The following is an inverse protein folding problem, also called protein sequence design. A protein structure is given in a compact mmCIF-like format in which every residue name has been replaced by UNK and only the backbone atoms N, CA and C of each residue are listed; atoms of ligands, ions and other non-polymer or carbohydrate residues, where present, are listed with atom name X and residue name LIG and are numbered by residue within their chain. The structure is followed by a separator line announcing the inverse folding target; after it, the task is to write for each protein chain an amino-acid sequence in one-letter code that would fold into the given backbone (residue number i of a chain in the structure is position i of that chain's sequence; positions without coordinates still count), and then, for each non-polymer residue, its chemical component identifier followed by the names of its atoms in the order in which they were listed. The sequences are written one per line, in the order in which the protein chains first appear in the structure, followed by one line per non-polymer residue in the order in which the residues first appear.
data_IF_647485804064
#
_entry.id   IF_647485804064
#
_cell.length_a   1.000
_cell.length_b   1.000
_cell.length_c   1.000
_cell.angle_alpha   90.00
_cell.angle_beta   90.00
_cell.angle_gamma   90.00
#
_symmetry.space_group_name_H-M   'P 1'
#
loop_
_entity.id
_entity.type
_entity.pdbx_description
1 polymer ?
#
# COMPACT_ATOMS: atom_id res chain seq x y z
N UNK A 1 8.99 8.61 -16.70
CA UNK A 1 8.41 7.39 -15.86
C UNK A 1 8.95 7.11 -14.73
N UNK A 2 9.44 6.71 -13.93
CA UNK A 2 10.05 6.16 -12.81
C UNK A 2 9.16 5.34 -11.54
N UNK A 3 9.36 4.51 -10.80
CA UNK A 3 8.74 3.77 -9.79
C UNK A 3 9.35 3.81 -8.49
N UNK A 4 8.74 4.51 -7.54
CA UNK A 4 9.62 4.43 -6.54
C UNK A 4 8.71 3.33 -5.52
N UNK A 5 9.29 2.19 -4.47
CA UNK A 5 9.32 1.44 -3.93
C UNK A 5 9.35 1.95 -2.44
N UNK A 6 8.00 1.89 -1.64
CA UNK A 6 8.14 1.98 -0.43
C UNK A 6 7.84 0.42 0.53
N UNK A 7 9.06 0.83 1.50
CA UNK A 7 8.96 -0.42 2.11
C UNK A 7 9.61 -0.77 3.46
N UNK A 8 9.18 0.60 4.41
CA UNK A 8 8.49 0.66 5.59
C UNK A 8 7.67 1.97 5.64
N UNK A 9 7.25 1.47 7.23
CA UNK A 9 6.27 2.95 7.87
C UNK A 9 6.90 4.31 7.44
N UNK A 10 8.27 4.59 8.05
CA UNK A 10 8.71 5.86 7.95
C UNK A 10 8.24 6.04 6.52
N UNK A 11 8.84 5.41 5.79
CA UNK A 11 8.26 5.92 3.93
C UNK A 11 7.38 6.03 3.48
N UNK A 12 6.24 4.89 4.05
CA UNK A 12 4.91 5.21 3.92
C UNK A 12 4.07 6.42 4.48
N UNK A 13 4.49 6.74 5.41
CA UNK A 13 4.08 8.58 6.33
C UNK A 13 4.94 9.60 5.47
N UNK A 14 5.88 9.19 4.95
CA UNK A 14 6.32 10.35 4.05
C UNK A 14 6.13 10.44 3.11
N UNK A 15 4.82 9.96 2.48
CA UNK A 15 3.71 10.17 1.14
C UNK A 15 2.47 10.29 1.43
N UNK A 16 1.92 10.63 2.91
CA UNK A 16 1.08 10.47 3.38
C UNK A 16 0.22 11.45 2.22
N UNK A 17 0.59 13.12 2.44
CA UNK A 17 0.21 13.88 1.94
C UNK A 17 -0.26 14.01 0.45
N UNK A 18 0.69 13.28 -0.27
CA UNK A 18 0.62 12.96 -1.73
C UNK A 18 -0.63 11.99 -1.99
N UNK A 19 -1.01 10.74 -0.98
CA UNK A 19 -1.52 10.26 -1.22
C UNK A 19 -3.17 10.59 -0.71
N UNK A 20 -3.25 11.57 0.66
CA UNK A 20 -4.47 12.26 0.44
C UNK A 20 -5.14 13.31 -0.48
N UNK A 21 -4.14 13.71 -1.29
CA UNK A 21 -4.51 14.46 -2.37
C UNK A 21 -5.33 13.72 -3.82
N UNK A 22 -4.34 12.24 -3.81
CA UNK A 22 -5.58 11.25 -4.70
C UNK A 22 -6.72 10.82 -4.10
N UNK A 23 -7.09 11.15 -2.99
CA UNK A 23 -8.22 10.93 -2.17
C UNK A 23 -9.16 11.60 -2.67
N UNK A 24 -8.89 12.91 -2.97
CA UNK A 24 -10.09 13.95 -3.03
C UNK A 24 -10.33 14.05 -4.65
N UNK A 25 -10.53 12.95 -5.68
CA UNK A 25 -10.26 13.28 -7.12
C UNK A 25 -11.41 12.16 -7.29
N UNK A 26 -12.71 12.60 -7.82
CA UNK A 26 -13.73 11.32 -8.12
C UNK A 26 -14.81 10.74 -7.29
N UNK A 27 -15.94 10.74 -6.70
CA UNK A 27 -16.29 9.61 -5.69
C UNK A 27 -15.98 9.14 -4.31
N UNK A 28 -14.45 9.75 -4.11
CA UNK A 28 -14.04 9.30 -2.96
C UNK A 28 -13.55 8.13 -3.19
N UNK A 29 -11.99 7.94 -2.41
CA UNK A 29 -11.55 6.74 -2.00
C UNK A 29 -12.79 5.57 -1.21
N UNK A 30 -12.95 4.39 -1.68
CA UNK A 30 -13.18 3.67 -0.24
C UNK A 30 -12.20 3.84 0.63
N UNK A 31 -13.24 3.62 1.86
CA UNK A 31 -12.81 3.82 3.30
C UNK A 31 -11.04 2.91 3.07
N UNK A 32 -10.95 1.69 2.63
CA UNK A 32 -10.05 0.70 2.37
C UNK A 32 -8.74 0.97 1.33
N UNK A 33 -9.15 2.03 0.71
CA UNK A 33 -8.39 2.72 -0.04
C UNK A 33 -7.86 4.26 0.40
N UNK A 34 -8.02 4.54 1.45
CA UNK A 34 -7.64 5.69 1.94
C UNK A 34 -6.41 5.79 2.94
N UNK A 35 -5.28 6.38 2.81
CA UNK A 35 -4.39 6.60 3.32
C UNK A 35 -4.35 6.03 5.10
N UNK A 36 -5.31 6.37 5.80
CA UNK A 36 -5.27 6.33 6.95
C UNK A 36 -5.67 4.78 7.43
N UNK A 37 -6.33 4.29 6.19
CA UNK A 37 -6.81 2.91 6.49
C UNK A 37 -5.76 1.58 6.68
N UNK A 38 -5.15 1.92 5.16
CA UNK A 38 -3.93 1.41 4.88
C UNK A 38 -2.53 1.78 5.85
N UNK A 39 -2.20 2.78 6.17
CA UNK A 39 -1.58 3.08 7.61
C UNK A 39 -2.04 2.21 9.07
N UNK A 40 -3.29 2.09 8.91
CA UNK A 40 -3.34 1.27 10.34
C UNK A 40 -3.50 -0.39 9.99
N UNK A 41 -4.00 -0.86 8.70
CA UNK A 41 -3.81 -2.14 8.26
C UNK A 41 -2.37 -2.57 8.39
N UNK A 42 -0.83 -1.21 8.00
CA UNK A 42 0.06 -1.54 8.08
C UNK A 42 0.84 -2.30 9.50
N UNK A 43 0.16 -1.16 10.28
CA UNK A 43 0.81 -1.03 11.93
C UNK A 43 0.27 -2.48 12.51
N UNK A 44 -1.22 -2.86 12.36
CA UNK A 44 -1.43 -4.11 12.72
C UNK A 44 -1.37 -5.11 12.03
N UNK A 45 -1.75 -5.25 11.13
CA UNK A 45 -1.05 -6.68 10.37
C UNK A 45 0.47 -6.95 9.62
N UNK A 46 0.81 -6.12 9.19
CA UNK A 46 1.70 -6.13 8.41
C UNK A 46 3.09 -6.16 9.14
N UNK A 47 3.26 -5.17 10.30
CA UNK A 47 4.26 -4.98 11.17
C UNK A 47 4.87 -6.49 11.67
N UNK A 48 3.77 -6.54 12.42
CA UNK A 48 3.96 -8.07 13.54
C UNK A 48 4.58 -9.36 12.34
N UNK A 49 4.01 -9.46 11.26
CA UNK A 49 3.88 -10.66 10.00
C UNK A 49 5.36 -10.88 10.18
N UNK A 50 6.00 -11.39 10.52
CA UNK A 50 7.64 -11.86 10.14
C UNK A 50 7.66 -12.10 8.26
N UNK A 51 6.80 -12.70 7.76
CA UNK A 51 6.49 -13.22 6.19
C UNK A 51 6.23 -12.12 5.59
N UNK A 52 5.41 -11.28 6.11
CA UNK A 52 5.08 -9.57 4.89
C UNK A 52 5.50 -8.55 5.03
N UNK A 53 5.91 -7.50 3.75
CA UNK A 53 6.79 -6.42 3.33
C UNK A 53 5.79 -5.70 2.97
N UNK A 54 6.23 -4.65 3.63
CA UNK A 54 5.48 -3.41 2.61
C UNK A 54 6.50 -3.17 1.32
N UNK A 55 5.37 -3.11 -0.10
CA UNK A 55 5.99 -3.39 -1.12
C UNK A 55 5.04 -2.05 -1.80
N UNK A 56 4.30 -0.98 -1.43
CA UNK A 56 3.80 -0.05 -2.07
C UNK A 56 4.78 1.10 -3.06
N UNK A 57 4.21 0.91 -4.46
CA UNK A 57 4.59 1.82 -5.29
C UNK A 57 3.85 3.34 -5.47
N UNK A 58 4.66 3.87 -5.75
CA UNK A 58 4.72 5.37 -6.15
C UNK A 58 4.88 5.75 -7.73
N UNK A 59 4.24 6.06 -8.50
CA UNK A 59 4.14 6.05 -9.83
C UNK A 59 4.55 7.57 -9.88
N UNK A 60 5.85 7.72 -10.27
CA UNK A 60 6.17 9.68 -10.81
C UNK A 60 6.56 9.60 -12.22
N UNK A 61 6.32 10.61 -12.77
CA UNK A 61 6.48 11.26 -14.21
C UNK A 61 7.77 11.70 -14.27
N UNK A 62 8.41 12.30 -15.48
CA UNK A 62 9.59 12.37 -15.77
C UNK A 62 10.03 13.34 -14.75
N UNK A 63 9.48 14.62 -14.33
CA UNK A 63 9.71 15.47 -13.44
C UNK A 63 9.61 15.21 -12.15
N UNK A 64 9.44 14.28 -11.08
CA UNK A 64 8.98 13.60 -10.33
C UNK A 64 7.25 14.09 -9.65
N UNK A 65 6.81 14.25 -10.62
CA UNK A 65 5.31 14.56 -10.10
C UNK A 65 4.43 13.17 -9.64
N UNK A 66 3.56 12.72 -8.64
CA UNK A 66 3.13 11.72 -8.50
C UNK A 66 2.05 11.41 -9.48
N UNK A 67 1.89 10.14 -10.20
CA UNK A 67 0.97 9.72 -10.84
C UNK A 67 0.33 8.77 -10.66
N UNK A 68 0.49 7.92 -9.71
CA UNK A 68 -0.16 6.81 -8.61
C UNK A 68 0.25 6.59 -7.92
N UNK A 69 -0.80 5.63 -6.80
CA UNK A 69 -0.01 5.10 -6.28
C UNK A 69 -0.96 3.55 -6.02
N UNK A 70 0.09 2.58 -5.94
CA UNK A 70 -0.05 1.51 -5.90
C UNK A 70 -0.06 0.78 -4.35
N UNK A 71 -1.24 0.26 -3.57
CA UNK A 71 -0.95 0.05 -2.67
C UNK A 71 -0.60 -1.55 -2.13
N UNK A 72 0.28 -1.92 -2.34
CA UNK A 72 1.16 -3.48 -1.96
C UNK A 72 1.34 -3.97 -0.73
N UNK A 73 1.35 -5.14 -0.74
CA UNK A 73 2.47 -5.85 0.14
C UNK A 73 2.96 -7.00 -0.48
N UNK A 74 3.95 -7.91 -0.39
CA UNK A 74 4.66 -8.77 -0.53
C UNK A 74 4.72 -9.94 0.29
N UNK A 75 4.07 -11.08 0.22
CA UNK A 75 4.04 -12.12 1.40
C UNK A 75 4.99 -13.60 1.12
N UNK A 76 5.83 -13.92 1.78
CA UNK A 76 6.55 -15.54 1.62
C UNK A 76 5.32 -15.92 1.57
N UNK A 77 5.45 -17.68 0.67
CA UNK A 77 4.47 -18.38 0.42
C UNK A 77 5.55 -19.81 1.29
N UNK A 78 6.53 -19.60 0.74
CA UNK A 78 7.40 -21.19 1.17
C UNK A 78 8.53 -20.51 0.97
N UNK A 79 8.49 -19.99 2.60
CA UNK A 79 9.74 -19.12 2.88
C UNK A 79 10.07 -18.19 2.02
N UNK A 80 11.42 -17.49 1.30
CA UNK A 80 11.67 -16.43 0.90
C UNK A 80 11.71 -16.88 -1.24
N UNK A 81 11.81 -18.23 -1.49
CA UNK A 81 11.53 -18.89 -2.68
C UNK A 81 10.38 -18.04 -3.62
N UNK A 82 9.05 -18.39 -2.76
CA UNK A 82 8.07 -18.10 -3.59
C UNK A 82 7.64 -16.68 -2.85
N UNK A 83 7.10 -15.36 -3.36
CA UNK A 83 6.45 -14.43 -3.00
C UNK A 83 5.54 -14.10 -3.93
N UNK A 84 3.87 -13.29 -3.46
CA UNK A 84 3.42 -13.09 -3.92
C UNK A 84 2.89 -11.72 -3.60
N UNK A 85 2.86 -11.24 -4.38
CA UNK A 85 2.24 -9.74 -4.30
C UNK A 85 0.95 -9.19 -3.77
N UNK A 86 0.48 -8.51 -3.20
CA UNK A 86 -1.19 -8.24 -2.71
C UNK A 86 -1.41 -7.32 -2.87
N UNK A 87 -2.71 -6.82 -2.41
CA UNK A 87 -3.10 -5.70 -2.63
C UNK A 87 -3.45 -5.23 -0.71
N UNK A 88 -2.91 -4.17 -0.19
CA UNK A 88 -3.24 -3.55 1.04
C UNK A 88 -4.52 -4.13 1.66
N UNK A 89 -5.41 -4.28 2.32
CA UNK A 89 -6.06 -4.94 2.92
C UNK A 89 -6.79 -5.89 1.84
N UNK A 90 -6.24 -6.68 1.28
CA UNK A 90 -6.68 -8.33 0.82
C UNK A 90 -6.23 -9.05 1.89
N UNK A 91 -7.12 -9.80 2.34
CA UNK A 91 -7.41 -10.79 3.37
C UNK A 91 -8.58 -10.31 4.39
N UNK A 92 -9.02 -8.72 3.99
CA UNK A 92 -10.33 -8.70 5.20
C UNK A 92 -11.62 -8.66 4.35
N UNK A 93 -11.27 -9.33 3.01
CA UNK A 93 -12.61 -9.57 2.46
C UNK A 93 -13.54 -10.49 2.45
N UNK A 94 -12.54 -11.92 2.74
CA UNK A 94 -13.24 -13.41 3.02
C UNK A 94 -14.14 -13.49 4.39
N UNK A 95 -14.73 -12.48 5.41
CA UNK A 95 -15.33 -12.23 5.97
C UNK A 95 -16.39 -11.08 5.98
N UNK A 96 -15.87 -9.90 5.03
CA UNK A 96 -16.15 -8.83 5.10
C UNK A 96 -17.23 -8.23 3.22
N UNK A 97 -16.99 -9.14 2.52
CA UNK A 97 -18.17 -9.28 1.51
C UNK A 97 -19.41 -9.53 1.96
N UNK A 98 -20.00 -8.33 2.12
CA UNK A 98 -21.37 -8.38 2.12
C UNK A 98 -21.73 -8.01 0.51
#
# INVERSE_FOLDING_TARGET
MRIRTIQNLKELDSIKDVWKAFEQHSDGPTIFQSWTWNRIWCEQVLAPNKKMRLAVKLVEDSMGGPMAILPFFEQDIVGPLVQVTQFLGHRMSTYNDI
#
